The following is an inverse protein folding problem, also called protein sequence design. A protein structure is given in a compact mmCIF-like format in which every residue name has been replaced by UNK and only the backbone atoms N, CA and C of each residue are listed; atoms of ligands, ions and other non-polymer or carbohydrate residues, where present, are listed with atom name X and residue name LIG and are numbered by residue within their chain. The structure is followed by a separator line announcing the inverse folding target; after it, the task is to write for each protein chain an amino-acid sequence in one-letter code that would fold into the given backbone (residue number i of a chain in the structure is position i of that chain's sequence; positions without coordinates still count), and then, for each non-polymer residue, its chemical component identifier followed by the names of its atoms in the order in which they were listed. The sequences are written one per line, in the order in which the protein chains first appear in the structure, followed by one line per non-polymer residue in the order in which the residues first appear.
data_IF_043163945325
#
_entry.id   IF_043163945325
#
_cell.length_a   1.000
_cell.length_b   1.000
_cell.length_c   1.000
_cell.angle_alpha   90.00
_cell.angle_beta   90.00
_cell.angle_gamma   90.00
#
_symmetry.space_group_name_H-M   'P 1'
#
loop_
_entity.id
_entity.type
_entity.pdbx_description
1 polymer ?
#
# COMPACT_ATOMS: atom_id res chain seq x y z
N UNK A 1 12.34 -23.99 17.66
CA UNK A 1 11.78 -22.85 17.03
C UNK A 1 12.60 -21.62 16.63
N UNK A 2 12.72 -21.79 15.56
CA UNK A 2 13.11 -20.72 14.15
C UNK A 2 12.72 -19.91 15.20
N UNK A 3 13.44 -18.09 15.28
CA UNK A 3 13.06 -17.03 15.42
C UNK A 3 12.40 -16.37 14.35
N UNK A 4 11.49 -15.63 14.86
CA UNK A 4 10.36 -15.30 13.80
C UNK A 4 11.47 -13.80 12.84
N UNK A 5 11.77 -13.45 11.70
CA UNK A 5 12.20 -12.63 11.09
C UNK A 5 12.09 -11.70 11.45
N UNK A 6 12.94 -10.60 11.90
CA UNK A 6 12.56 -9.17 12.72
C UNK A 6 12.07 -8.66 11.61
N UNK A 7 11.18 -7.86 12.59
CA UNK A 7 9.91 -6.62 12.09
C UNK A 7 8.63 -7.81 11.08
N UNK A 8 8.46 -8.82 11.03
CA UNK A 8 7.50 -9.51 10.34
C UNK A 8 6.12 -8.88 11.06
N UNK A 9 6.09 -9.60 11.87
CA UNK A 9 4.83 -9.33 12.86
C UNK A 9 4.31 -7.48 13.03
N UNK A 10 5.35 -6.77 13.16
CA UNK A 10 5.32 -5.23 13.27
C UNK A 10 5.01 -4.78 11.15
N UNK A 11 5.38 -5.46 10.69
CA UNK A 11 5.51 -5.15 9.57
C UNK A 11 3.63 -5.53 8.75
N UNK A 12 3.47 -6.84 8.99
CA UNK A 12 2.28 -7.43 9.05
C UNK A 12 0.94 -6.32 9.80
N UNK A 13 1.04 -6.08 11.15
CA UNK A 13 0.07 -4.83 11.95
C UNK A 13 0.41 -3.65 10.92
N UNK A 14 1.27 -2.97 10.96
CA UNK A 14 1.67 -2.07 9.68
C UNK A 14 0.67 -2.09 8.80
N UNK A 15 0.85 -2.83 7.75
CA UNK A 15 -0.21 -2.83 6.59
C UNK A 15 -1.80 -3.35 6.93
N UNK A 16 -1.69 -3.88 8.10
CA UNK A 16 -3.25 -4.01 8.52
C UNK A 16 -3.76 -2.83 8.79
N UNK A 17 -2.98 -1.76 9.95
CA UNK A 17 -3.36 -0.58 10.09
C UNK A 17 -3.63 0.53 8.65
N UNK A 18 -2.58 0.87 7.87
CA UNK A 18 -2.28 1.46 6.65
C UNK A 18 -3.40 1.43 5.65
N UNK A 19 -3.35 -0.75 5.25
CA UNK A 19 -4.72 -0.52 4.22
C UNK A 19 -6.03 -0.19 4.96
N UNK A 20 -6.35 -0.19 6.48
CA UNK A 20 -7.67 -0.46 7.24
C UNK A 20 -8.15 1.78 6.68
N UNK A 21 -7.14 2.02 7.17
CA UNK A 21 -6.99 3.50 6.98
C UNK A 21 -6.77 4.34 5.78
N UNK A 22 -6.43 3.18 4.49
CA UNK A 22 -6.68 3.87 3.08
C UNK A 22 -8.14 4.13 3.09
N UNK A 23 -8.89 3.47 3.20
CA UNK A 23 -10.25 3.50 2.75
C UNK A 23 -10.79 4.75 3.28
N UNK A 24 -11.15 5.15 4.49
CA UNK A 24 -11.03 6.73 4.99
C UNK A 24 -11.05 7.32 4.87
N UNK A 25 -9.73 7.50 4.52
CA UNK A 25 -8.73 8.62 4.07
C UNK A 25 -9.04 8.95 2.67
N UNK A 26 -9.22 7.74 1.37
CA UNK A 26 -9.24 7.71 0.16
C UNK A 26 -10.97 8.62 -0.22
N UNK A 27 -11.58 8.06 0.65
CA UNK A 27 -13.13 8.54 0.90
C UNK A 27 -13.00 10.28 1.25
N UNK A 28 -12.62 10.31 2.34
CA UNK A 28 -12.26 11.75 2.73
C UNK A 28 -11.69 12.78 1.55
N UNK A 29 -10.48 12.29 1.01
CA UNK A 29 -9.82 13.21 -0.07
C UNK A 29 -10.92 13.18 -1.31
N UNK A 30 -11.66 12.10 -1.31
CA UNK A 30 -12.59 11.70 -2.95
C UNK A 30 -13.82 13.68 -2.11
N UNK A 31 -14.04 13.65 -1.14
CA UNK A 31 -15.06 14.51 -0.60
C UNK A 31 -14.54 16.00 -0.55
N UNK A 32 -13.25 16.47 -0.05
CA UNK A 32 -12.51 17.82 0.02
C UNK A 32 -12.13 17.58 -1.20
N UNK A 33 -11.89 17.19 -1.56
CA UNK A 33 -10.29 17.68 -2.52
C UNK A 33 -11.46 18.41 -4.08
N UNK A 34 -10.77 19.16 -4.57
CA UNK A 34 -11.83 19.62 -5.95
C UNK A 34 -11.47 19.04 -6.97
N UNK A 35 -10.75 18.15 -6.95
CA UNK A 35 -10.42 17.03 -8.34
C UNK A 35 -11.35 15.74 -8.07
N UNK A 36 -12.53 15.75 -7.76
CA UNK A 36 -13.40 14.73 -7.60
C UNK A 36 -13.55 13.50 -8.08
N UNK A 37 -13.97 14.20 -9.64
CA UNK A 37 -14.17 12.67 -10.52
C UNK A 37 -12.60 12.02 -10.56
N UNK A 38 -11.15 12.81 -11.09
CA UNK A 38 -10.46 11.82 -11.15
C UNK A 38 -9.99 10.89 -10.19
N UNK A 39 -10.35 11.37 -8.78
CA UNK A 39 -10.42 10.58 -7.47
C UNK A 39 -11.11 9.37 -6.98
N UNK A 40 -12.14 9.60 -7.51
CA UNK A 40 -13.36 8.72 -7.42
C UNK A 40 -13.11 7.55 -8.92
N UNK A 41 -12.38 8.04 -9.68
CA UNK A 41 -12.37 6.84 -10.94
C UNK A 41 -11.00 6.11 -10.50
N UNK A 42 -9.92 6.80 -10.04
CA UNK A 42 -8.74 5.96 -9.66
C UNK A 42 -8.81 4.84 -8.29
N UNK A 43 -9.75 6.01 -7.05
CA UNK A 43 -10.00 5.52 -5.91
C UNK A 43 -10.61 3.88 -5.71
N UNK A 44 -11.73 3.86 -6.47
CA UNK A 44 -12.90 3.01 -6.78
C UNK A 44 -12.25 1.67 -7.77
N UNK A 45 -11.42 1.91 -8.83
CA UNK A 45 -10.71 1.24 -9.86
C UNK A 45 -9.87 0.52 -9.33
N UNK A 46 -8.87 1.32 -8.30
CA UNK A 46 -7.52 0.80 -8.43
C UNK A 46 -7.61 1.26 -6.92
N UNK A 47 -7.33 2.34 -6.24
CA UNK A 47 -7.17 1.79 -4.80
C UNK A 47 -7.59 1.37 -3.80
N UNK A 48 -8.99 1.40 -3.66
CA UNK A 48 -10.15 0.70 -2.97
C UNK A 48 -9.67 -1.28 -3.02
N UNK A 49 -9.68 -1.70 -4.35
CA UNK A 49 -9.21 -2.88 -4.32
C UNK A 49 -8.37 -3.42 -4.14
N UNK A 50 -6.90 -2.50 -4.42
CA UNK A 50 -5.47 -3.06 -3.60
C UNK A 50 -5.61 -2.35 -1.65
N UNK A 51 -6.30 -1.87 -1.44
CA UNK A 51 -6.47 -1.73 -0.24
C UNK A 51 -6.85 -2.91 0.75
N UNK A 52 -8.21 -3.73 0.26
CA UNK A 52 -8.75 -4.58 0.53
C UNK A 52 -8.51 -6.43 -0.07
N UNK A 53 -7.39 -6.26 -1.08
CA UNK A 53 -6.30 -7.45 -1.63
C UNK A 53 -4.73 -6.99 -0.30
N UNK A 54 -4.77 -5.91 0.36
CA UNK A 54 -3.70 -5.40 1.26
C UNK A 54 -3.90 -5.99 2.76
N UNK A 55 -5.14 -5.50 2.90
CA UNK A 55 -5.99 -6.21 4.28
C UNK A 55 -6.15 -7.82 4.03
N UNK A 56 -7.14 -8.34 3.17
CA UNK A 56 -6.53 -9.70 2.93
C UNK A 56 -5.18 -10.39 3.53
N UNK A 57 -4.45 -9.68 2.61
CA UNK A 57 -2.87 -10.43 2.81
C UNK A 57 -2.36 -10.12 4.21
N UNK A 58 -2.64 -8.98 4.63
CA UNK A 58 -2.13 -8.35 6.02
C UNK A 58 -2.83 -9.59 7.51
N UNK A 59 -4.12 -9.65 7.07
CA UNK A 59 -4.68 -10.97 8.03
C UNK A 59 -4.33 -12.64 7.63
N UNK A 60 -3.70 -12.86 6.42
CA UNK A 60 -3.36 -13.97 6.23
C UNK A 60 -2.09 -14.26 6.79
N UNK A 61 -0.99 -13.09 6.70
CA UNK A 61 0.36 -12.92 7.62
C UNK A 61 0.43 -13.09 9.10
N UNK A 62 -0.53 -12.19 9.71
CA UNK A 62 -0.65 -12.25 11.06
C UNK A 62 -1.17 -13.84 11.57
N UNK A 63 -2.02 -14.70 10.21
CA UNK A 63 -2.00 -16.10 10.67
C UNK A 63 -0.87 -17.26 10.43
N UNK A 64 0.11 -16.50 9.61
CA UNK A 64 1.09 -17.32 9.71
C UNK A 64 1.26 -18.20 8.16
N UNK A 65 -0.13 -17.70 7.04
CA UNK A 65 -0.31 -18.42 6.02
C UNK A 65 0.54 -17.65 4.76
N UNK A 66 1.37 -18.60 4.06
CA UNK A 66 2.18 -18.80 3.07
C UNK A 66 1.80 -17.92 1.78
N UNK A 67 0.32 -18.34 1.96
CA UNK A 67 -0.48 -17.07 0.80
C UNK A 67 -1.02 -15.81 0.78
N UNK A 68 -0.56 -15.48 2.08
CA UNK A 68 -0.68 -13.70 2.91
C UNK A 68 0.67 -13.25 2.53
N UNK A 69 1.87 -14.00 2.18
CA UNK A 69 2.73 -13.21 1.62
C UNK A 69 2.70 -12.82 -0.23
N UNK A 70 2.16 -14.25 -1.00
CA UNK A 70 2.18 -13.47 -1.98
C UNK A 70 1.06 -12.36 -2.30
N UNK A 71 -0.16 -12.27 -1.46
CA UNK A 71 -0.88 -11.29 -1.39
C UNK A 71 -0.60 -10.20 -1.30
N UNK A 72 0.15 -10.16 -0.23
CA UNK A 72 1.04 -8.66 -0.08
C UNK A 72 1.82 -8.26 -0.85
N UNK A 73 2.89 -9.10 -1.56
CA UNK A 73 3.55 -8.70 -2.80
C UNK A 73 2.66 -7.93 -4.29
N UNK A 74 1.26 -8.91 -3.87
CA UNK A 74 0.81 -8.52 -4.99
C UNK A 74 0.06 -6.82 -5.03
N UNK A 75 -0.91 -6.78 -3.26
CA UNK A 75 -1.32 -5.52 -2.68
C UNK A 75 -0.12 -4.81 -3.24
N UNK A 76 1.18 -4.39 -3.19
CA UNK A 76 2.52 -3.34 -2.74
C UNK A 76 2.32 -3.67 -4.53
N UNK A 77 2.68 -4.59 -5.48
CA UNK A 77 2.86 -4.15 -6.59
C UNK A 77 1.38 -3.07 -7.17
N UNK A 78 0.13 -3.57 -7.05
CA UNK A 78 -0.60 -2.71 -7.26
C UNK A 78 -0.23 -1.67 -6.92
N UNK A 79 -0.57 -0.98 -5.11
CA UNK A 79 -0.40 0.21 -4.96
C UNK A 79 0.92 0.74 -5.52
N UNK A 80 2.15 0.18 -6.12
CA UNK A 80 2.96 1.11 -6.51
C UNK A 80 2.67 1.25 -8.04
N UNK A 81 1.98 0.32 -8.84
CA UNK A 81 1.42 0.68 -9.84
C UNK A 81 0.24 1.58 -10.49
N UNK A 82 -0.12 1.95 -9.40
CA UNK A 82 -1.00 3.07 -9.28
C UNK A 82 -0.79 4.72 -8.87
N UNK A 83 0.21 4.54 -7.37
CA UNK A 83 0.37 5.55 -6.48
C UNK A 83 1.49 6.14 -7.62
N UNK A 84 2.24 5.91 -8.03
CA UNK A 84 3.06 6.83 -9.32
C UNK A 84 2.63 6.82 -10.74
N UNK A 85 1.67 6.58 -11.29
CA UNK A 85 1.36 7.53 -12.61
C UNK A 85 0.02 8.74 -12.12
N UNK A 86 -0.14 8.37 -11.01
CA UNK A 86 -1.84 9.28 -10.27
C UNK A 86 -0.29 10.50 -9.63
N UNK A 87 0.26 10.46 -9.00
CA UNK A 87 1.38 11.29 -8.83
C UNK A 87 1.82 11.88 -9.46
N UNK A 88 2.38 11.78 -10.93
CA UNK A 88 2.68 12.33 -11.74
C UNK A 88 1.67 13.45 -12.05
N UNK A 89 0.43 12.46 -12.43
CA UNK A 89 -0.62 13.41 -13.21
C UNK A 89 -0.75 14.80 -12.47
N UNK A 90 -1.21 14.37 -11.07
CA UNK A 90 -1.24 15.08 -9.94
C UNK A 90 -0.12 16.18 -9.57
N UNK A 91 0.81 15.84 -9.64
CA UNK A 91 1.80 17.24 -9.72
C UNK A 91 1.92 18.16 -10.90
N UNK A 92 1.83 17.21 -12.19
CA UNK A 92 1.93 17.86 -13.02
C UNK A 92 1.03 18.70 -13.35
N UNK A 93 -0.42 18.66 -12.84
CA UNK A 93 -1.92 19.74 -13.34
C UNK A 93 -2.09 20.34 -11.99
N UNK A 94 -1.75 20.20 -10.98
CA UNK A 94 -1.82 20.83 -9.93
C UNK A 94 -0.56 21.36 -9.23
N UNK A 95 -0.62 23.18 -9.47
CA UNK A 95 0.24 24.37 -8.71
C UNK A 95 -0.16 24.12 -7.17
N UNK A 96 -0.80 24.11 -6.56
CA UNK A 96 -1.28 24.44 -5.43
C UNK A 96 -0.77 23.11 -4.37
N UNK A 97 -0.10 22.80 -3.33
CA UNK A 97 0.85 22.33 -2.76
C UNK A 97 1.65 20.78 -3.03
N UNK A 98 2.15 21.81 -4.47
CA UNK A 98 3.21 20.86 -5.54
C UNK A 98 4.17 20.39 -4.44
N UNK A 99 5.28 20.72 -3.49
CA UNK A 99 5.61 20.68 -3.13
C UNK A 99 5.18 19.24 -1.52
N UNK A 100 4.07 19.67 -1.12
CA UNK A 100 4.14 18.54 -0.02
C UNK A 100 3.43 17.41 -1.21
N UNK A 101 2.63 17.65 -2.06
CA UNK A 101 2.62 15.97 -2.94
C UNK A 101 3.92 15.56 -3.48
N UNK A 102 4.45 16.43 -3.81
CA UNK A 102 5.91 15.23 -4.08
C UNK A 102 6.68 14.70 -2.95
N UNK A 103 6.74 15.31 -1.75
CA UNK A 103 7.78 14.59 -1.04
C UNK A 103 6.34 13.76 -0.30
N UNK A 104 5.13 13.74 -0.31
CA UNK A 104 4.22 12.73 0.05
C UNK A 104 4.24 11.61 -1.17
N UNK A 105 4.20 11.56 -2.08
CA UNK A 105 3.95 10.97 -3.30
C UNK A 105 5.33 10.21 -3.06
N UNK A 106 6.97 10.41 -2.69
CA UNK A 106 8.23 10.32 -3.21
C UNK A 106 8.06 9.11 -1.77
N UNK A 107 7.61 9.82 -0.24
CA UNK A 107 7.54 9.08 0.69
C UNK A 107 7.18 7.58 0.57
N UNK A 108 6.06 7.92 0.35
CA UNK A 108 5.03 6.62 0.19
C UNK A 108 5.60 5.71 -0.87
N UNK A 109 5.78 5.93 -2.24
CA UNK A 109 6.30 5.37 -3.13
C UNK A 109 7.72 4.47 -2.42
N UNK A 110 8.91 5.11 -2.07
CA UNK A 110 9.87 4.46 -1.38
C UNK A 110 9.76 3.38 0.13
N UNK A 111 8.72 3.75 0.72
CA UNK A 111 7.81 2.77 1.65
C UNK A 111 7.39 2.05 1.33
N UNK A 112 6.55 1.82 0.10
CA UNK A 112 5.72 0.72 -0.26
C UNK A 112 6.42 -0.11 -0.70
N UNK A 113 7.83 1.02 -1.52
CA UNK A 113 9.17 -0.37 -2.40
C UNK A 113 10.08 -0.74 -1.30
N UNK A 114 10.13 -0.91 -0.03
CA UNK A 114 11.03 -1.03 0.51
C UNK A 114 10.28 -2.12 1.49
N UNK A 115 8.74 -2.02 1.91
CA UNK A 115 7.94 -2.70 2.41
C UNK A 115 7.66 -4.27 1.37
N UNK A 116 7.64 -4.20 -0.03
CA UNK A 116 7.54 -4.94 -1.32
C UNK A 116 8.87 -5.76 -1.45
N UNK A 117 10.32 -5.23 -1.38
CA UNK A 117 11.74 -5.59 -1.20
C UNK A 117 11.53 -6.31 0.18
N UNK A 118 11.13 -6.14 1.26
CA UNK A 118 11.17 -6.88 2.40
C UNK A 118 10.28 -8.33 2.40
N UNK A 119 9.12 -8.45 1.49
CA UNK A 119 8.18 -9.41 0.71
C UNK A 119 8.97 -10.21 0.59
N UNK A 120 9.96 -9.81 -0.26
CA UNK A 120 10.37 -10.62 -1.24
C UNK A 120 11.96 -11.31 -1.12
N UNK A 121 11.92 -11.37 0.10
CA UNK A 121 13.25 -11.64 0.55
C UNK A 121 12.60 -13.64 0.94
N UNK A 122 13.71 -14.19 0.58
CA UNK A 122 13.48 -15.67 0.50
C UNK A 122 13.39 -16.15 2.08
N UNK A 123 14.14 -15.64 2.86
CA UNK A 123 14.21 -15.91 4.22
C UNK A 123 12.58 -15.97 4.69
N UNK A 124 11.45 -14.99 4.54
CA UNK A 124 10.56 -15.00 5.31
C UNK A 124 9.33 -16.48 4.60
N UNK A 125 9.76 -16.35 3.16
CA UNK A 125 9.24 -17.84 2.49
C UNK A 125 9.54 -19.05 3.39
N UNK A 126 10.73 -19.34 3.31
CA UNK A 126 11.74 -20.36 4.14
C UNK A 126 10.62 -20.68 5.73
N UNK A 127 10.26 -19.44 6.29
CA UNK A 127 9.84 -19.57 7.29
C UNK A 127 8.08 -19.96 7.16
N UNK A 128 7.18 -19.65 6.13
CA UNK A 128 5.75 -19.88 5.71
C UNK A 128 5.21 -21.24 5.29
N UNK A 129 6.75 -21.73 5.36
CA UNK A 129 6.44 -23.47 5.03
C UNK A 129 6.76 -24.66 5.76
#
# INVERSE_FOLDING_TARGET
MQQPPRGYVTLARLGLVANALAIPVGLAVILLDSWRTPNLVVGASAVLPTAVVGLVASIGLLKWRAWGQILAIVALAMALAVALPYGIVRLALLSEGRLVTALLSGLLWSATTAALVFWCRPCIRRYLI
#
